data_IF_937609872326
#
_entry.id   IF_937609872326
#
_cell.length_a   1.000
_cell.length_b   1.000
_cell.length_c   1.000
_cell.angle_alpha   90.00
_cell.angle_beta   90.00
_cell.angle_gamma   90.00
#
_symmetry.space_group_name_H-M   'P 1'
#
loop_
_entity.id
_entity.type
_entity.pdbx_description
1 polymer ?
#
# COMPACT_ATOMS: atom_id res chain seq x y z
N UNK A 1 -9.85 15.28 -7.78
CA UNK A 1 -8.41 14.71 -7.71
C UNK A 1 -8.21 13.63 -6.62
N UNK A 2 -7.63 12.94 -6.67
CA UNK A 2 -7.40 11.60 -5.64
C UNK A 2 -6.67 12.30 -4.31
N UNK A 3 -7.50 12.23 -3.15
CA UNK A 3 -6.86 12.83 -2.57
C UNK A 3 -5.54 12.28 -0.90
N UNK A 4 -4.78 12.95 -0.73
CA UNK A 4 -3.76 12.80 -0.27
C UNK A 4 -3.74 12.56 1.33
N UNK A 5 -3.08 12.07 2.14
CA UNK A 5 -3.30 12.00 3.61
C UNK A 5 -2.23 11.51 4.66
N UNK A 6 -2.05 12.29 5.19
CA UNK A 6 -1.07 11.31 6.43
C UNK A 6 -1.45 10.62 7.08
N UNK A 7 -2.95 10.08 7.51
CA UNK A 7 -3.35 8.98 8.42
C UNK A 7 -3.87 7.99 7.69
N UNK A 8 -2.80 6.91 8.21
CA UNK A 8 -2.95 5.40 7.49
C UNK A 8 -4.27 5.10 7.53
N UNK A 9 -5.36 4.78 7.04
CA UNK A 9 -6.15 3.96 7.08
C UNK A 9 -6.48 2.82 7.47
N UNK A 10 -7.63 1.89 8.10
CA UNK A 10 -7.64 1.31 9.45
C UNK A 10 -7.45 -0.30 8.57
N UNK A 11 -7.79 -0.26 7.32
CA UNK A 11 -7.43 -1.54 6.31
C UNK A 11 -6.06 -1.30 5.85
N UNK A 12 -5.16 -0.34 5.93
CA UNK A 12 -3.84 -0.90 6.07
C UNK A 12 -2.81 -1.35 6.76
N UNK A 13 -2.87 -2.62 6.08
CA UNK A 13 -2.04 -3.80 7.42
C UNK A 13 -0.73 -4.45 6.66
N UNK A 14 -0.35 -3.84 5.16
CA UNK A 14 1.09 -4.32 5.04
C UNK A 14 1.02 -3.29 3.93
N UNK A 15 2.77 -3.24 3.50
CA UNK A 15 2.89 -2.74 2.38
C UNK A 15 3.80 -3.53 1.25
N UNK A 16 4.02 -3.18 0.03
CA UNK A 16 4.76 -3.70 -0.85
C UNK A 16 6.18 -3.42 -0.89
N UNK A 17 6.82 -3.65 -1.04
CA UNK A 17 8.35 -2.84 -1.82
C UNK A 17 8.29 -2.87 -2.93
N UNK A 18 8.64 -1.61 -3.74
CA UNK A 18 8.76 -1.70 -4.84
C UNK A 18 10.00 -1.08 -5.39
N UNK A 19 10.79 -1.29 -4.39
CA UNK A 19 12.53 -1.07 -4.36
C UNK A 19 13.22 -1.45 -5.92
N UNK A 20 13.67 -0.94 -6.19
CA UNK A 20 14.13 -1.22 -8.25
C UNK A 20 15.89 -1.82 -7.51
N UNK A 21 15.95 -3.66 -7.90
CA UNK A 21 16.70 -4.33 -7.19
C UNK A 21 17.88 -4.27 -8.49
N UNK A 22 17.39 -4.28 -9.68
CA UNK A 22 18.04 -4.48 -11.16
C UNK A 22 17.84 -3.47 -12.22
N UNK A 23 18.54 -1.99 -12.16
CA UNK A 23 18.23 -1.40 -13.47
C UNK A 23 17.93 -1.72 -14.95
N UNK A 24 18.73 -2.79 -15.44
CA UNK A 24 18.61 -3.47 -15.98
C UNK A 24 17.97 -4.11 -16.98
N UNK A 25 17.24 -5.31 -15.79
CA UNK A 25 16.39 -6.54 -15.86
C UNK A 25 14.83 -5.77 -15.00
N UNK A 26 14.80 -4.36 -15.05
CA UNK A 26 13.96 -4.02 -14.18
C UNK A 26 13.20 -4.91 -13.29
N UNK A 27 14.29 -5.51 -12.15
CA UNK A 27 13.65 -6.16 -11.38
C UNK A 27 13.00 -5.67 -9.94
N UNK A 28 11.72 -5.12 -9.85
CA UNK A 28 12.05 -4.71 -8.43
C UNK A 28 11.39 -6.04 -7.35
N UNK A 29 11.65 -5.33 -5.98
CA UNK A 29 11.47 -6.40 -4.66
C UNK A 29 9.90 -6.99 -5.04
N UNK A 30 8.70 -6.44 -4.34
CA UNK A 30 7.97 -6.85 -4.71
C UNK A 30 7.17 -8.01 -3.36
N UNK A 31 8.50 -7.68 -2.30
CA UNK A 31 7.90 -8.20 -0.93
C UNK A 31 6.70 -7.77 -0.27
N UNK A 32 6.30 -8.29 0.12
CA UNK A 32 4.71 -8.02 1.33
C UNK A 32 5.77 -7.56 2.95
N UNK A 33 5.84 -6.53 3.28
CA UNK A 33 5.98 -6.57 4.67
C UNK A 33 4.41 -5.97 5.68
N UNK A 34 4.80 -6.10 7.08
CA UNK A 34 4.00 -5.92 7.75
C UNK A 34 4.25 -3.85 7.87
N UNK A 35 2.58 -3.33 8.29
CA UNK A 35 2.70 -2.18 8.22
C UNK A 35 3.75 -1.18 9.34
N UNK A 36 3.89 -2.28 10.20
CA UNK A 36 4.82 -1.75 11.09
C UNK A 36 6.43 -2.05 10.96
N UNK A 37 6.50 -3.09 10.11
CA UNK A 37 8.04 -2.87 9.94
C UNK A 37 8.24 -1.66 8.86
N UNK A 38 9.22 -0.87 9.27
CA UNK A 38 9.87 0.10 8.67
C UNK A 38 10.89 -0.28 7.50
N UNK A 39 11.37 -1.19 7.42
CA UNK A 39 12.41 -2.13 6.41
C UNK A 39 12.02 -3.21 5.74
N UNK A 40 12.07 -3.25 4.68
CA UNK A 40 12.03 -4.16 3.52
C UNK A 40 12.57 -5.36 4.35
N UNK A 41 11.76 -6.93 4.43
CA UNK A 41 12.36 -8.09 5.35
C UNK A 41 13.35 -8.75 4.16
N UNK A 42 13.39 -8.40 2.79
CA UNK A 42 14.23 -8.97 1.70
C UNK A 42 15.41 -8.16 1.56
N UNK A 43 15.20 -6.89 1.02
CA UNK A 43 16.07 -6.13 0.28
C UNK A 43 16.86 -4.78 1.56
N UNK A 44 16.26 -4.71 2.87
CA UNK A 44 16.62 -3.97 3.67
C UNK A 44 16.38 -2.38 3.49
N UNK A 45 15.68 -2.46 2.53
CA UNK A 45 15.20 -0.77 1.99
C UNK A 45 14.03 -0.52 2.75
N UNK A 46 14.45 0.69 3.25
CA UNK A 46 12.97 1.45 4.22
C UNK A 46 12.26 1.49 3.34
N UNK A 47 10.57 1.82 3.79
CA UNK A 47 9.87 2.02 3.10
C UNK A 47 9.48 3.22 2.80
N UNK A 48 9.35 3.30 1.43
CA UNK A 48 9.77 4.49 0.37
C UNK A 48 8.51 5.04 -0.57
N UNK A 49 8.28 6.22 -0.86
CA UNK A 49 7.88 6.64 -1.99
C UNK A 49 7.69 5.91 -3.10
N UNK A 50 6.61 5.61 -3.77
CA UNK A 50 6.15 4.37 -4.40
C UNK A 50 5.80 2.72 -3.93
N UNK A 51 5.98 3.10 -2.52
CA UNK A 51 5.45 1.62 -2.06
C UNK A 51 4.03 1.31 -1.77
N UNK A 52 3.30 0.53 -2.15
CA UNK A 52 1.67 0.08 -2.46
C UNK A 52 1.43 -0.37 -0.68
N UNK A 53 0.22 0.66 -0.28
CA UNK A 53 -0.18 0.03 0.33
C UNK A 53 -1.20 -1.31 0.38
N UNK A 54 -1.31 -2.12 1.14
CA UNK A 54 -2.15 -3.48 1.04
C UNK A 54 -3.14 -3.83 1.94
N UNK A 55 -4.01 -3.93 1.81
CA UNK A 55 -4.75 -4.33 2.84
C UNK A 55 -4.53 -6.33 3.48
N UNK A 56 -5.38 -6.91 4.30
CA UNK A 56 -4.94 -8.11 5.05
C UNK A 56 -5.12 -9.55 3.55
N UNK A 57 -5.65 -8.89 2.79
CA UNK A 57 -6.36 -10.26 1.49
C UNK A 57 -4.82 -9.87 0.68
N UNK A 58 -3.92 -8.76 0.75
CA UNK A 58 -2.69 -8.48 0.49
C UNK A 58 -3.41 -7.93 -1.28
N UNK A 59 -4.21 -7.09 -1.31
CA UNK A 59 -5.22 -6.33 -2.34
C UNK A 59 -4.36 -5.12 -2.46
N UNK A 60 -4.07 -4.16 -3.54
CA UNK A 60 -3.47 -2.78 -3.03
C UNK A 60 -4.46 -1.87 -3.26
N UNK A 61 -4.27 -1.38 -2.56
CA UNK A 61 -5.50 -0.41 -1.41
C UNK A 61 -4.82 0.99 -1.77
N UNK A 62 -3.72 1.64 -1.91
CA UNK A 62 -3.12 2.99 -2.21
C UNK A 62 -1.44 2.55 -2.21
N UNK A 63 -0.81 4.04 -2.36
CA UNK A 63 0.78 4.21 -2.98
C UNK A 63 0.97 5.22 -2.13
N UNK A 64 2.33 4.92 -1.76
CA UNK A 64 2.78 6.35 -1.32
C UNK A 64 3.47 7.45 -1.65
N UNK A 65 2.60 8.59 -1.94
CA UNK A 65 3.23 9.46 -2.59
C UNK A 65 4.33 10.35 -2.10
N UNK A 66 4.94 10.40 -1.05
CA UNK A 66 5.76 11.79 -0.37
C UNK A 66 6.15 10.91 0.52
N UNK A 67 7.31 11.45 1.03
CA UNK A 67 7.99 10.73 2.76
C UNK A 67 8.59 12.48 2.58
N UNK A 68 8.63 12.74 4.01
CA UNK A 68 9.34 14.46 4.38
C UNK A 68 10.57 13.84 5.21
N UNK A 69 11.45 14.43 5.74
CA UNK A 69 12.47 14.53 6.16
C UNK A 69 12.53 14.11 7.64
N UNK A 70 11.33 14.00 8.25
CA UNK A 70 10.86 13.65 9.15
C UNK A 70 10.29 12.43 9.39
N UNK A 71 10.21 11.33 8.30
CA UNK A 71 9.55 10.56 8.42
C UNK A 71 8.23 10.51 8.24
N UNK A 72 7.55 11.15 7.54
CA UNK A 72 6.05 11.98 7.65
C UNK A 72 5.50 10.97 6.45
N UNK A 73 4.94 9.92 6.48
CA UNK A 73 4.57 9.45 5.36
C UNK A 73 3.14 10.28 4.51
N UNK A 74 2.80 10.15 3.66
CA UNK A 74 1.52 10.69 2.25
C UNK A 74 1.12 10.33 1.45
N UNK A 75 0.12 9.01 1.99
CA UNK A 75 -0.68 8.16 1.11
C UNK A 75 -1.42 8.85 0.45
N UNK A 76 -1.87 7.85 -0.79
CA UNK A 76 -3.15 8.11 -1.74
C UNK A 76 -4.01 7.03 -1.94
N UNK A 77 -4.97 6.74 -0.84
CA UNK A 77 -5.56 5.72 -1.14
C UNK A 77 -6.68 5.76 -2.46
N UNK A 78 -7.19 4.48 -2.38
CA UNK A 78 -7.93 3.94 -4.02
C UNK A 78 -9.15 4.22 -3.37
N UNK A 79 -10.24 4.72 -3.79
CA UNK A 79 -11.69 5.22 -3.27
C UNK A 79 -12.26 3.64 -2.46
N UNK A 80 -12.65 3.00 -2.11
CA UNK A 80 -13.00 1.65 -1.53
C UNK A 80 -14.14 1.08 -2.93
N UNK A 81 -13.91 0.18 -3.74
CA UNK A 81 -15.14 -0.06 -4.38
C UNK A 81 -16.34 -0.49 -3.45
N UNK A 82 -16.92 0.23 -3.62
CA UNK A 82 -18.42 -0.14 -3.65
C UNK A 82 -18.39 -1.54 -4.30
N UNK A 83 -18.20 -3.13 -3.02
CA UNK A 83 -18.41 -3.72 -3.94
C UNK A 83 -19.72 -4.33 -3.07
N UNK A 84 -20.61 -3.51 -4.07
CA UNK A 84 -22.43 -4.19 -3.83
C UNK A 84 -22.57 -5.01 -3.23
N UNK A 85 -22.30 -5.51 -1.85
CA UNK A 85 -23.53 -6.25 -1.27
C UNK A 85 -24.91 -6.41 -1.87
N UNK A 86 -24.61 -7.00 -2.91
CA UNK A 86 -26.13 -7.86 -3.63
C UNK A 86 -26.45 -8.37 -2.19
N UNK A 87 -27.34 -7.97 -1.41
CA UNK A 87 -27.78 -8.92 -0.48
C UNK A 87 -29.18 -9.59 -1.27
N UNK A 88 -29.49 -10.65 -1.84
CA UNK A 88 -30.27 -10.91 -2.40
C UNK A 88 -31.64 -11.15 -1.93
N UNK A 89 -32.30 -10.31 -1.75
CA UNK A 89 -33.67 -10.55 -0.87
C UNK A 89 -34.77 -11.70 -1.78
N UNK A 90 -33.90 -12.47 -0.48
CA UNK A 90 -35.17 -13.96 -0.97
C UNK A 90 -36.87 -13.45 -0.08
N UNK A 91 -38.02 -13.19 -1.46
CA UNK A 91 -39.03 -12.97 -0.85
C UNK A 91 -39.61 -12.98 -2.19
N UNK A 92 -40.38 -13.59 -2.76
CA UNK A 92 -41.81 -14.06 -2.56
C UNK A 92 -41.89 -15.69 -3.05
#
# INVERSE_FOLDING_TARGET
>A
MPTTTTTVRKDHTDWRCNTLLEPESRTYCGRVNNMHDTNCRECVTERNVGSDAMDAEREPIGIMRKKDKDGVETWEYKEASNKETSCGNSTT
#
